data_IF_955479761349
#
_entry.id   IF_955479761349
#
_cell.length_a   1.000
_cell.length_b   1.000
_cell.length_c   1.000
_cell.angle_alpha   90.00
_cell.angle_beta   90.00
_cell.angle_gamma   90.00
#
_symmetry.space_group_name_H-M   'P 1'
#
loop_
_entity.id
_entity.type
_entity.pdbx_description
1 polymer ?
#
# COMPACT_ATOMS: atom_id res chain seq x y z
N UNK A 1 -6.68 -9.02 -11.50
CA UNK A 1 -6.07 -10.61 -11.14
C UNK A 1 -7.78 -11.25 -10.46
N UNK A 2 -7.71 -12.35 -10.53
CA UNK A 2 -8.14 -13.35 -9.32
C UNK A 2 -8.30 -12.52 -8.16
N UNK A 3 -9.60 -12.25 -7.29
CA UNK A 3 -9.31 -12.18 -6.43
C UNK A 3 -8.45 -13.00 -4.89
N UNK A 4 -9.15 -13.99 -5.47
CA UNK A 4 -8.73 -15.42 -4.59
C UNK A 4 -7.37 -15.78 -4.84
N UNK A 5 -6.34 -15.33 -5.50
CA UNK A 5 -5.46 -15.32 -5.22
C UNK A 5 -4.27 -14.37 -4.84
N UNK A 6 -4.57 -13.72 -4.25
CA UNK A 6 -4.36 -12.28 -3.49
C UNK A 6 -3.66 -12.87 -2.50
N UNK A 7 -3.94 -13.90 -1.96
CA UNK A 7 -3.23 -14.34 -0.84
C UNK A 7 -1.44 -15.29 -1.23
N UNK A 8 -1.51 -15.15 -2.30
CA UNK A 8 -0.11 -15.43 -3.06
C UNK A 8 1.27 -14.70 -3.48
N UNK A 9 0.58 -13.43 -3.58
CA UNK A 9 1.41 -11.96 -3.76
C UNK A 9 2.25 -11.79 -2.30
N UNK A 10 3.70 -11.41 -2.81
CA UNK A 10 4.67 -11.08 -1.74
C UNK A 10 4.14 -9.79 -0.48
N UNK A 11 4.73 -9.86 0.34
CA UNK A 11 4.69 -8.88 1.17
C UNK A 11 5.59 -7.79 0.73
N UNK A 12 5.24 -6.54 0.77
CA UNK A 12 6.51 -5.68 -0.22
C UNK A 12 6.92 -4.42 1.48
N UNK A 13 7.90 -4.54 1.56
CA UNK A 13 8.86 -4.00 2.52
C UNK A 13 9.37 -2.65 2.54
N UNK A 14 8.61 -1.84 3.63
CA UNK A 14 9.58 -0.25 2.73
C UNK A 14 10.51 -0.38 4.35
N UNK A 15 11.72 0.39 3.88
CA UNK A 15 12.79 0.46 5.00
C UNK A 15 12.77 1.87 5.47
N UNK A 16 12.35 2.80 6.39
CA UNK A 16 11.98 4.37 6.68
C UNK A 16 12.84 4.40 8.34
N UNK A 17 14.04 4.64 8.03
CA UNK A 17 14.67 5.42 9.53
C UNK A 17 15.28 3.97 10.14
N UNK A 18 15.45 3.08 9.07
CA UNK A 18 16.08 1.81 9.91
C UNK A 18 14.90 1.08 10.03
N UNK A 19 13.89 1.28 10.08
CA UNK A 19 12.94 0.01 10.66
C UNK A 19 11.93 -0.25 9.28
N UNK A 20 11.58 -1.88 9.50
CA UNK A 20 10.55 -2.25 8.36
C UNK A 20 9.13 -1.43 8.37
N UNK A 21 8.35 -1.76 7.48
CA UNK A 21 7.34 -1.02 7.14
C UNK A 21 6.41 -2.25 6.20
N UNK A 22 5.66 -3.27 6.37
CA UNK A 22 5.15 -4.10 5.33
C UNK A 22 3.70 -4.01 5.35
N UNK A 23 3.88 -3.88 3.85
CA UNK A 23 2.29 -3.83 2.99
C UNK A 23 2.08 -5.55 3.01
N UNK A 24 1.33 -6.09 2.97
CA UNK A 24 0.93 -7.78 2.38
C UNK A 24 -0.48 -7.21 1.76
N UNK A 25 -0.73 -8.40 1.20
CA UNK A 25 -1.44 -8.16 -0.28
C UNK A 25 -2.78 -7.89 -0.08
N UNK A 26 -3.42 -7.99 1.57
CA UNK A 26 -4.77 -7.31 1.82
C UNK A 26 -4.56 -5.98 1.68
N UNK A 27 -3.13 -5.51 1.97
CA UNK A 27 -3.17 -3.95 2.17
C UNK A 27 -3.15 -3.42 0.91
N UNK A 28 -2.37 -3.75 -0.23
CA UNK A 28 -2.13 -3.04 -1.32
C UNK A 28 -3.41 -3.48 -2.61
N UNK A 29 -4.04 -4.63 -2.32
CA UNK A 29 -4.61 -5.00 -3.12
C UNK A 29 -5.84 -5.02 -2.90
N UNK A 30 -7.41 -4.28 -4.13
CA UNK A 30 -8.84 -3.44 -3.59
C UNK A 30 -9.35 -4.61 -4.31
N UNK A 31 -10.54 -5.12 -4.24
CA UNK A 31 -11.57 -5.92 -4.81
C UNK A 31 -12.06 -4.83 -6.02
N UNK A 32 -11.96 -4.85 -7.31
CA UNK A 32 -12.68 -3.85 -8.44
C UNK A 32 -14.45 -3.89 -8.51
N UNK A 33 -14.98 -2.84 -8.49
CA UNK A 33 -16.45 -2.85 -9.27
C UNK A 33 -17.00 -3.93 -10.13
N UNK A 34 -16.13 -4.60 -10.85
CA UNK A 34 -16.90 -5.20 -11.73
C UNK A 34 -16.36 -7.15 -11.60
N UNK A 35 -17.04 -8.00 -11.75
CA UNK A 35 -16.92 -9.24 -12.29
C UNK A 35 -16.39 -9.51 -13.94
N UNK A 36 -15.36 -10.42 -14.09
CA UNK A 36 -14.83 -11.30 -14.98
C UNK A 36 -15.84 -11.81 -15.53
N UNK A 37 -15.76 -12.50 -16.89
CA UNK A 37 -16.92 -13.31 -17.14
C UNK A 37 -17.15 -14.05 -16.84
N UNK A 38 -16.21 -14.82 -15.99
CA UNK A 38 -16.73 -15.76 -15.44
C UNK A 38 -16.92 -15.57 -13.60
N UNK A 39 -17.86 -14.82 -13.38
CA UNK A 39 -18.07 -14.04 -12.79
C UNK A 39 -17.30 -14.40 -11.27
N UNK A 40 -16.19 -13.58 -11.53
CA UNK A 40 -15.22 -13.30 -10.73
C UNK A 40 -14.89 -12.24 -9.80
N UNK A 41 -14.80 -11.32 -8.92
CA UNK A 41 -14.29 -10.26 -8.76
C UNK A 41 -12.79 -9.83 -8.70
N UNK A 42 -12.67 -9.28 -9.80
CA UNK A 42 -10.91 -8.56 -10.02
C UNK A 42 -10.83 -7.73 -9.19
N UNK A 43 -9.16 -8.15 -8.62
CA UNK A 43 -8.58 -7.24 -7.70
C UNK A 43 -7.49 -6.47 -8.75
N UNK A 44 -7.85 -5.49 -8.17
CA UNK A 44 -6.59 -4.22 -8.78
C UNK A 44 -5.34 -4.46 -7.59
N UNK A 45 -4.13 -3.37 -8.32
CA UNK A 45 -2.88 -2.94 -7.40
C UNK A 45 -3.31 -1.74 -6.61
N UNK A 46 -2.91 -1.34 -5.53
CA UNK A 46 -3.44 0.30 -5.21
C UNK A 46 -1.84 0.91 -5.42
N UNK A 47 -0.53 0.24 -5.96
CA UNK A 47 0.62 0.46 -6.44
C UNK A 47 0.43 0.57 -8.04
N UNK A 48 0.99 1.72 -8.36
CA UNK A 48 0.76 2.66 -9.72
C UNK A 48 1.69 2.70 -10.02
N UNK A 49 2.10 2.47 -11.35
CA UNK A 49 3.63 3.68 -12.08
C UNK A 49 3.39 5.17 -11.50
N UNK A 50 4.34 5.67 -11.80
CA UNK A 50 4.74 6.92 -11.96
C UNK A 50 6.52 7.60 -12.23
N UNK A 51 5.47 8.27 -13.62
CA UNK A 51 7.19 8.35 -13.39
C UNK A 51 7.63 10.25 -13.62
N UNK A 52 8.24 10.37 -12.82
CA UNK A 52 9.05 11.64 -12.28
C UNK A 52 10.15 11.47 -11.90
N UNK A 53 11.07 12.45 -12.69
CA UNK A 53 12.75 12.10 -12.46
C UNK A 53 13.36 12.79 -10.51
N UNK A 54 12.01 13.19 -10.06
CA UNK A 54 12.19 13.98 -8.85
C UNK A 54 12.06 13.28 -7.58
N UNK A 55 11.05 12.14 -7.75
CA UNK A 55 10.33 11.88 -6.57
C UNK A 55 10.17 10.28 -6.86
N UNK A 56 10.74 9.85 -5.75
CA UNK A 56 11.22 7.97 -6.25
C UNK A 56 9.33 7.23 -5.53
N UNK A 57 9.62 7.76 -4.75
CA UNK A 57 8.07 6.51 -4.30
C UNK A 57 6.86 8.28 -3.27
N UNK A 58 5.48 7.76 -3.55
CA UNK A 58 4.46 8.64 -3.09
C UNK A 58 3.96 7.48 -2.60
N UNK A 59 3.82 7.20 -1.16
CA UNK A 59 3.19 6.64 0.07
C UNK A 59 1.99 7.17 0.39
N UNK A 60 1.24 6.93 -0.69
CA UNK A 60 -0.64 7.30 -0.08
C UNK A 60 -1.11 6.85 0.66
N UNK A 61 -2.91 6.43 0.18
CA UNK A 61 -3.71 5.91 0.99
C UNK A 61 -3.70 4.87 1.18
N UNK A 62 -2.61 3.93 0.27
CA UNK A 62 -2.47 2.14 1.02
C UNK A 62 -1.71 2.07 2.20
N UNK A 63 -0.38 3.07 1.96
CA UNK A 63 0.45 2.97 3.60
C UNK A 63 -0.10 4.11 4.54
N UNK A 64 -0.95 4.72 4.77
CA UNK A 64 -1.44 5.59 5.51
C UNK A 64 -2.82 4.70 6.38
N UNK A 65 -3.69 3.98 5.21
CA UNK A 65 -4.22 2.91 5.98
C UNK A 65 -3.79 1.84 6.87
N UNK A 66 -2.73 1.75 6.59
CA UNK A 66 -2.21 0.54 7.41
C UNK A 66 -1.30 1.20 8.59
N UNK A 67 -0.56 2.37 8.51
CA UNK A 67 0.25 2.73 9.27
C UNK A 67 -0.34 4.57 9.88
N UNK A 68 -0.45 4.55 11.13
CA UNK A 68 -0.69 5.90 11.26
C UNK A 68 0.61 7.03 11.25
N UNK A 69 0.04 8.04 10.92
CA UNK A 69 1.47 9.02 10.68
C UNK A 69 1.17 10.05 11.61
N UNK A 70 2.43 10.08 12.38
CA UNK A 70 1.91 11.57 13.32
C UNK A 70 2.82 12.65 12.44
N UNK A 71 2.58 13.93 12.16
CA UNK A 71 3.31 14.67 11.12
C UNK A 71 3.19 15.83 12.17
N UNK A 72 4.90 15.91 12.72
CA UNK A 72 5.59 16.57 13.82
C UNK A 72 6.19 17.68 13.23
N UNK A 73 5.45 19.08 13.05
CA UNK A 73 5.47 19.97 12.18
C UNK A 73 6.92 21.03 13.21
N UNK A 74 7.10 20.65 14.61
CA UNK A 74 7.41 21.71 15.69
C UNK A 74 9.11 21.09 15.56
N UNK A 75 9.05 19.81 15.12
CA UNK A 75 10.91 18.87 15.18
C UNK A 75 10.76 19.10 13.69
N UNK A 76 10.04 19.25 12.58
CA UNK A 76 10.48 18.68 11.40
C UNK A 76 10.60 17.08 10.92
N UNK A 77 9.44 16.59 11.37
CA UNK A 77 9.82 14.80 11.68
C UNK A 77 8.17 14.18 11.15
N UNK A 78 8.61 12.88 10.90
CA UNK A 78 7.51 12.14 10.74
C UNK A 78 7.13 10.87 11.65
N UNK A 79 6.25 10.66 12.30
CA UNK A 79 6.31 9.71 13.23
C UNK A 79 5.56 8.30 12.36
N UNK A 80 5.74 7.32 12.73
CA UNK A 80 4.77 5.70 12.23
C UNK A 80 4.58 5.07 13.23
N UNK A 81 3.44 4.07 13.20
CA UNK A 81 3.11 3.43 14.20
C UNK A 81 1.68 2.34 13.54
N UNK A 82 1.38 1.50 13.63
CA UNK A 82 0.60 0.67 13.02
C UNK A 82 -0.95 1.28 13.17
N UNK A 83 -1.49 1.58 12.78
CA UNK A 83 -2.91 1.89 12.42
C UNK A 83 -3.97 0.71 13.33
N UNK A 84 -5.54 1.61 14.07
CA UNK A 84 -5.91 0.51 14.42
C UNK A 84 -7.26 0.08 14.02
#
# INVERSE_FOLDING_TARGET
>A
MDCDQISQLPTIQFILGGKAFNLTSKDYMFPGLYEDISNKTICRSGIVDFDRDDINWILGSIFIRRYYIEFDMKNNRLGFALAK
#
